data_IF_921612322926
#
_entry.id   IF_921612322926
#
_cell.length_a   1.000
_cell.length_b   1.000
_cell.length_c   1.000
_cell.angle_alpha   90.00
_cell.angle_beta   90.00
_cell.angle_gamma   90.00
#
_symmetry.space_group_name_H-M   'P 1'
#
loop_
_entity.id
_entity.type
_entity.pdbx_description
1 polymer ?
#
# COMPACT_ATOMS: atom_id res chain seq x y z
N UNK A 1 24.64 10.28 -11.29
CA UNK A 1 24.62 8.93 -12.41
C UNK A 1 24.39 7.75 -11.91
N UNK A 2 23.34 7.10 -11.78
CA UNK A 2 22.43 6.27 -11.20
C UNK A 2 23.28 4.67 -11.77
N UNK A 3 23.85 4.31 -10.77
CA UNK A 3 25.01 3.09 -11.30
C UNK A 3 24.60 1.74 -11.41
N UNK A 4 24.67 1.06 -12.45
CA UNK A 4 24.21 -0.26 -12.70
C UNK A 4 25.33 -1.45 -12.00
N UNK A 5 24.13 -2.44 -11.54
CA UNK A 5 24.76 -3.29 -10.97
C UNK A 5 24.97 -4.77 -11.72
N UNK A 6 25.46 -5.44 -10.80
CA UNK A 6 25.42 -7.17 -11.61
C UNK A 6 24.97 -7.84 -10.64
N UNK A 7 23.95 -8.71 -11.01
CA UNK A 7 22.98 -9.78 -10.18
C UNK A 7 24.02 -11.26 -9.94
N UNK A 8 24.36 -11.49 -8.95
CA UNK A 8 25.32 -12.79 -9.15
C UNK A 8 24.79 -13.94 -7.90
N UNK A 9 24.68 -15.09 -8.25
CA UNK A 9 24.47 -16.25 -7.47
C UNK A 9 25.79 -16.87 -7.21
N UNK A 10 25.96 -16.74 -5.57
CA UNK A 10 27.34 -17.44 -5.37
C UNK A 10 27.66 -18.43 -4.97
N UNK A 11 28.32 -19.19 -3.90
CA UNK A 11 28.71 -20.15 -3.01
C UNK A 11 29.21 -19.54 -1.76
N UNK A 12 28.97 -18.19 -1.54
CA UNK A 12 29.11 -17.11 -0.04
C UNK A 12 30.70 -16.74 -1.25
N UNK A 13 30.67 -16.73 -2.14
CA UNK A 13 31.73 -16.13 -3.12
C UNK A 13 32.86 -17.55 -2.65
N UNK A 14 32.85 -18.05 -2.22
CA UNK A 14 34.63 -18.87 -1.71
C UNK A 14 35.30 -19.68 -2.97
N UNK A 15 34.23 -20.13 -4.47
CA UNK A 15 34.91 -20.74 -5.81
C UNK A 15 34.06 -20.60 -6.68
N UNK A 16 32.71 -19.93 -6.52
CA UNK A 16 31.82 -19.66 -7.30
C UNK A 16 31.02 -18.68 -7.12
N UNK A 17 30.84 -17.72 -8.42
CA UNK A 17 29.97 -16.97 -8.76
C UNK A 17 29.32 -17.02 -10.56
N UNK A 18 28.23 -16.98 -10.30
CA UNK A 18 27.57 -17.18 -11.67
C UNK A 18 26.38 -16.07 -11.84
N UNK A 19 27.33 -14.75 -13.42
CA UNK A 19 26.16 -14.06 -13.14
C UNK A 19 24.36 -14.40 -13.62
N UNK A 20 23.91 -13.79 -13.32
CA UNK A 20 22.22 -14.03 -12.96
C UNK A 20 21.76 -12.90 -13.95
N UNK A 21 22.07 -11.88 -14.05
CA UNK A 21 21.67 -10.59 -14.61
C UNK A 21 22.78 -9.24 -15.03
N UNK A 22 22.43 -8.71 -15.92
CA UNK A 22 23.40 -7.39 -15.45
C UNK A 22 22.45 -5.99 -16.19
N UNK A 23 23.11 -4.79 -15.88
CA UNK A 23 22.93 -3.96 -15.89
C UNK A 23 21.52 -3.73 -15.16
N UNK A 24 21.28 -3.94 -14.17
CA UNK A 24 20.55 -3.79 -13.33
C UNK A 24 20.34 -2.34 -12.07
N UNK A 25 19.41 -2.01 -12.75
CA UNK A 25 19.34 -0.73 -11.61
C UNK A 25 18.75 -0.81 -10.29
N UNK A 26 17.53 -1.88 -10.06
CA UNK A 26 16.98 -2.41 -9.01
C UNK A 26 16.78 -4.18 -9.16
N UNK A 27 16.80 -4.43 -8.02
CA UNK A 27 16.49 -5.88 -7.93
C UNK A 27 15.85 -6.29 -6.51
N UNK A 28 14.61 -7.24 -6.53
CA UNK A 28 13.64 -8.13 -5.10
C UNK A 28 13.80 -8.93 -5.75
N UNK A 29 13.64 -9.94 -4.31
CA UNK A 29 13.19 -10.94 -4.32
C UNK A 29 12.45 -11.68 -3.79
N UNK A 30 11.50 -11.56 -3.84
CA UNK A 30 10.12 -12.09 -3.45
C UNK A 30 9.10 -13.81 -3.68
N UNK A 31 9.34 -14.28 -2.17
CA UNK A 31 9.06 -16.02 -2.55
C UNK A 31 9.50 -16.73 -3.15
N UNK A 32 9.57 -17.03 -4.42
CA UNK A 32 9.98 -17.99 -5.77
C UNK A 32 9.90 -17.42 -6.80
N UNK A 33 9.75 -15.69 -6.47
CA UNK A 33 10.03 -14.87 -7.85
C UNK A 33 11.25 -14.02 -7.48
N UNK A 34 12.01 -13.68 -8.65
CA UNK A 34 13.12 -12.30 -7.92
C UNK A 34 13.21 -11.41 -9.76
N UNK A 35 13.10 -10.22 -9.29
CA UNK A 35 12.62 -8.91 -10.20
C UNK A 35 14.09 -7.91 -10.52
N UNK A 36 14.00 -7.44 -11.53
CA UNK A 36 14.99 -7.14 -12.12
C UNK A 36 14.85 -5.78 -12.90
N UNK A 37 15.01 -4.66 -12.86
CA UNK A 37 15.21 -3.65 -13.39
C UNK A 37 16.25 -2.75 -14.69
N UNK A 38 15.85 -2.66 -15.48
CA UNK A 38 17.15 -2.45 -16.46
C UNK A 38 16.45 -1.09 -17.38
N UNK A 39 17.20 -0.18 -17.52
CA UNK A 39 17.22 1.06 -18.22
C UNK A 39 17.70 0.85 -19.67
N UNK A 40 16.74 1.12 -20.93
CA UNK A 40 17.64 1.28 -21.87
C UNK A 40 18.41 2.66 -22.40
N UNK A 41 19.55 2.54 -22.55
CA UNK A 41 20.62 3.42 -22.91
C UNK A 41 20.01 4.40 -23.78
N UNK A 42 19.49 5.52 -23.76
CA UNK A 42 18.83 6.67 -24.29
C UNK A 42 17.56 6.86 -24.88
N UNK A 43 16.36 6.24 -24.69
CA UNK A 43 15.22 6.06 -24.58
C UNK A 43 14.07 6.56 -23.02
N UNK A 44 14.94 6.67 -21.86
CA UNK A 44 14.24 6.31 -20.61
C UNK A 44 13.24 5.50 -20.39
N UNK A 45 13.49 4.19 -21.48
CA UNK A 45 12.14 3.35 -20.84
C UNK A 45 13.18 2.63 -20.05
N UNK A 46 12.15 1.80 -19.11
CA UNK A 46 12.91 1.07 -18.05
C UNK A 46 11.98 -0.03 -18.25
N UNK A 47 12.32 -1.43 -18.48
CA UNK A 47 12.13 -3.06 -18.75
C UNK A 47 12.22 -3.95 -17.39
N UNK A 48 11.63 -4.29 -17.08
CA UNK A 48 11.25 -5.49 -16.05
C UNK A 48 11.03 -6.77 -16.27
N UNK A 49 12.35 -7.43 -15.71
CA UNK A 49 13.33 -8.79 -16.23
C UNK A 49 12.24 -9.74 -15.11
N UNK A 50 11.56 -11.12 -14.94
CA UNK A 50 11.12 -11.48 -13.89
C UNK A 50 12.21 -13.28 -13.73
N UNK A 51 11.80 -13.93 -13.11
CA UNK A 51 12.83 -15.23 -12.96
C UNK A 51 11.62 -15.61 -11.78
N UNK A 52 10.95 -16.84 -12.31
CA UNK A 52 10.47 -17.50 -11.33
C UNK A 52 10.99 -19.14 -10.73
N UNK A 53 11.37 -19.29 -10.02
CA UNK A 53 11.68 -20.92 -9.41
C UNK A 53 13.36 -20.74 -9.38
N UNK A 54 13.64 -19.29 -9.04
CA UNK A 54 15.10 -19.18 -9.39
C UNK A 54 15.61 -19.64 -11.25
N UNK A 55 14.82 -19.84 -12.00
CA UNK A 55 15.18 -19.82 -13.68
C UNK A 55 15.75 -18.82 -14.36
N UNK A 56 15.69 -19.03 -15.18
CA UNK A 56 16.36 -18.15 -16.36
C UNK A 56 15.56 -16.71 -16.38
N UNK A 57 16.30 -15.56 -16.42
CA UNK A 57 15.32 -14.12 -16.30
C UNK A 57 14.36 -13.88 -17.83
N UNK A 58 13.37 -13.27 -17.55
CA UNK A 58 12.33 -13.29 -18.80
C UNK A 58 11.95 -11.99 -18.93
N UNK A 59 11.79 -10.99 -19.72
CA UNK A 59 11.20 -9.73 -20.29
C UNK A 59 9.79 -9.72 -19.62
N UNK A 60 9.53 -9.02 -18.93
CA UNK A 60 7.61 -8.93 -18.67
C UNK A 60 6.97 -8.27 -19.45
N UNK A 61 6.00 -8.91 -20.11
CA UNK A 61 5.55 -7.74 -21.13
C UNK A 61 4.18 -6.95 -20.28
N UNK A 62 4.60 -6.02 -19.88
CA UNK A 62 3.64 -5.13 -19.02
C UNK A 62 2.69 -4.58 -20.15
N UNK A 63 1.53 -4.94 -20.48
CA UNK A 63 0.48 -4.44 -21.27
C UNK A 63 -0.04 -3.14 -20.66
N UNK A 64 -0.08 -1.98 -21.33
CA UNK A 64 -0.48 -0.92 -21.29
C UNK A 64 -2.04 -0.63 -21.66
N UNK A 65 -2.52 -1.23 -22.46
CA UNK A 65 -3.88 -1.47 -22.68
C UNK A 65 -4.92 -3.06 -22.50
N UNK A 66 -3.82 -4.04 -22.58
CA UNK A 66 -4.78 -5.26 -22.77
C UNK A 66 -4.32 -6.22 -22.13
N UNK A 67 -4.80 -7.70 -21.61
CA UNK A 67 -4.04 -8.39 -20.56
C UNK A 67 -3.18 -9.49 -21.59
N UNK A 68 -1.91 -9.38 -21.30
CA UNK A 68 -0.69 -10.05 -21.78
C UNK A 68 0.04 -11.71 -20.65
N UNK A 69 -0.05 -12.59 -21.96
CA UNK A 69 0.34 -13.68 -21.30
C UNK A 69 2.28 -13.53 -21.38
N UNK A 70 2.76 -13.76 -19.62
CA UNK A 70 3.90 -13.83 -19.98
C UNK A 70 4.76 -15.50 -20.28
N UNK A 71 5.92 -15.43 -20.60
CA UNK A 71 6.32 -16.78 -21.12
C UNK A 71 6.20 -18.13 -20.35
N UNK A 72 6.19 -17.91 -19.00
CA UNK A 72 5.37 -19.06 -17.65
C UNK A 72 4.08 -19.05 -18.08
N UNK A 73 2.78 -18.94 -18.87
CA UNK A 73 1.36 -18.58 -19.15
C UNK A 73 0.66 -17.62 -18.13
N UNK A 74 1.62 -17.13 -17.28
CA UNK A 74 0.97 -16.23 -16.52
C UNK A 74 0.73 -15.10 -16.77
N UNK A 75 -1.05 -14.86 -16.72
CA UNK A 75 -1.77 -13.42 -17.70
C UNK A 75 -1.71 -12.55 -16.81
N UNK A 76 -1.23 -11.85 -17.16
CA UNK A 76 -1.10 -10.13 -16.15
C UNK A 76 -2.23 -8.99 -16.71
N UNK A 77 -2.48 -7.97 -16.10
CA UNK A 77 -3.50 -7.22 -16.20
C UNK A 77 -3.16 -6.19 -15.57
N UNK A 78 -3.38 -4.92 -16.09
CA UNK A 78 -3.53 -4.20 -15.48
C UNK A 78 -4.95 -4.03 -14.10
N UNK A 79 -4.17 -3.71 -12.55
CA UNK A 79 -5.39 -4.18 -11.64
C UNK A 79 -5.99 -2.68 -11.62
N UNK A 80 -5.27 -1.71 -11.18
CA UNK A 80 -5.44 -0.14 -10.83
C UNK A 80 -4.93 0.81 -11.04
N UNK A 81 -5.23 1.86 -11.90
CA UNK A 81 -4.57 3.46 -12.49
C UNK A 81 -4.81 4.21 -11.49
N UNK A 82 -3.76 4.96 -11.55
CA UNK A 82 -3.45 6.34 -10.99
C UNK A 82 -3.28 5.51 -9.29
N UNK A 83 -2.69 4.58 -8.89
CA UNK A 83 -2.74 4.58 -7.00
C UNK A 83 -1.55 5.41 -7.20
N UNK A 84 -1.94 6.03 -5.96
CA UNK A 84 -0.88 7.14 -5.53
C UNK A 84 0.75 6.34 -4.89
N UNK A 85 1.51 7.15 -5.17
CA UNK A 85 3.32 6.54 -4.97
C UNK A 85 3.60 7.84 -4.92
N UNK A 86 4.89 7.97 -4.37
CA UNK A 86 5.79 9.31 -4.02
C UNK A 86 7.02 8.78 -4.71
N UNK A 87 8.07 9.61 -5.16
CA UNK A 87 9.45 9.09 -5.35
C UNK A 87 9.98 9.85 -4.62
N UNK A 88 11.35 9.37 -4.33
CA UNK A 88 12.73 9.95 -3.89
C UNK A 88 12.70 11.28 -4.38
N UNK A 89 12.83 11.05 -5.73
CA UNK A 89 13.16 12.10 -6.78
C UNK A 89 12.41 12.78 -7.41
N UNK A 90 11.30 13.54 -6.72
CA UNK A 90 10.24 14.34 -6.27
C UNK A 90 10.67 15.76 -6.56
N UNK A 91 10.24 16.71 -6.72
CA UNK A 91 10.24 18.46 -6.76
C UNK A 91 9.70 18.98 -5.63
N UNK A 92 8.66 17.77 -4.74
CA UNK A 92 8.31 18.00 -3.62
C UNK A 92 9.17 18.47 -2.21
N UNK A 93 9.36 19.56 -1.94
CA UNK A 93 10.52 19.86 -0.64
C UNK A 93 10.09 19.38 0.54
N UNK A 94 8.66 19.07 0.89
CA UNK A 94 8.46 18.48 2.06
C UNK A 94 8.54 17.18 2.36
N UNK A 95 8.05 16.29 0.95
CA UNK A 95 8.31 14.89 0.46
C UNK A 95 9.98 13.91 0.88
N UNK A 96 10.75 15.08 0.09
CA UNK A 96 11.96 14.99 0.21
C UNK A 96 12.64 15.22 1.39
N UNK A 97 12.31 15.81 2.38
CA UNK A 97 12.33 15.81 3.74
C UNK A 97 11.97 14.77 4.77
N UNK A 98 10.94 14.24 4.46
CA UNK A 98 10.69 13.03 5.02
C UNK A 98 10.18 11.95 4.69
N UNK A 99 10.91 11.50 3.43
CA UNK A 99 10.82 10.45 2.97
C UNK A 99 12.52 10.37 2.06
N UNK A 100 13.02 9.53 2.39
CA UNK A 100 14.19 9.20 1.41
C UNK A 100 14.17 7.41 0.77
N UNK A 101 12.84 7.58 0.54
CA UNK A 101 12.58 5.76 -0.27
C UNK A 101 11.74 6.32 -1.35
N UNK A 102 11.06 5.48 -2.23
CA UNK A 102 10.11 5.87 -2.78
C UNK A 102 9.29 4.55 -2.45
N UNK A 103 7.92 4.81 -2.47
CA UNK A 103 6.87 4.06 -1.88
C UNK A 103 5.17 4.10 -2.37
N UNK A 104 4.55 3.50 -2.89
CA UNK A 104 3.28 3.12 -3.12
C UNK A 104 2.23 2.99 -1.62
N UNK A 105 0.84 4.12 -2.14
CA UNK A 105 -0.15 4.04 -0.97
C UNK A 105 -1.15 2.31 -1.15
N UNK A 106 -0.05 1.59 -1.35
CA UNK A 106 -0.78 -0.01 -1.32
C UNK A 106 -0.35 -0.74 -0.16
N UNK A 107 -1.66 -1.46 0.57
CA UNK A 107 -1.38 -2.12 2.14
C UNK A 107 -2.12 -3.35 1.41
N UNK A 108 -1.42 -4.64 1.58
CA UNK A 108 -1.75 -5.96 1.76
C UNK A 108 -2.47 -6.04 3.06
N UNK A 109 -3.00 -7.13 2.68
CA UNK A 109 -3.94 -7.64 4.47
C UNK A 109 -3.40 -8.31 4.82
N UNK A 110 -2.84 -8.66 5.96
CA UNK A 110 -1.95 -9.57 6.38
C UNK A 110 -2.88 -10.87 7.05
N UNK A 111 -2.19 -11.95 6.94
CA UNK A 111 -3.66 -13.26 6.84
C UNK A 111 -4.29 -13.58 6.08
N UNK A 112 -4.24 -13.30 5.07
CA UNK A 112 -5.06 -13.18 3.85
C UNK A 112 -4.55 -13.22 2.61
N UNK A 113 -5.22 -14.07 1.50
CA UNK A 113 -4.30 -13.79 0.28
C UNK A 113 -5.93 -13.08 -0.76
N UNK A 114 -5.19 -12.54 -1.27
CA UNK A 114 -6.76 -11.15 -2.27
C UNK A 114 -6.85 -10.06 -2.05
N UNK A 115 -6.32 -9.78 -0.59
CA UNK A 115 -7.18 -8.38 0.09
C UNK A 115 -6.52 -7.26 0.11
N UNK A 116 -6.45 -6.45 -0.50
CA UNK A 116 -5.70 -5.15 -0.51
C UNK A 116 -6.38 -4.08 -0.53
N UNK A 117 -5.56 -2.92 0.02
CA UNK A 117 -6.31 -1.79 0.37
C UNK A 117 -5.26 -0.49 -0.44
N UNK A 118 -5.92 0.13 -1.13
CA UNK A 118 -5.06 1.12 -2.08
C UNK A 118 -5.79 2.05 -2.26
N UNK A 119 -4.64 3.50 -2.07
CA UNK A 119 -4.74 5.22 -2.66
C UNK A 119 -4.57 5.45 -3.56
N UNK A 120 -5.64 5.83 -4.16
CA UNK A 120 -6.41 6.14 -5.96
C UNK A 120 -6.17 7.88 -5.70
N UNK A 121 -6.08 8.74 -6.43
CA UNK A 121 -5.73 9.29 -6.95
C UNK A 121 -6.99 10.14 -7.87
N UNK A 122 -7.75 10.70 -7.79
CA UNK A 122 -8.83 10.92 -8.46
C UNK A 122 -8.63 11.87 -9.72
N UNK A 123 -9.57 11.91 -11.06
CA UNK A 123 -8.94 12.83 -11.95
C UNK A 123 -8.94 14.44 -11.55
N UNK A 124 -8.04 14.66 -11.59
CA UNK A 124 -7.68 16.60 -11.56
C UNK A 124 -6.07 17.14 -11.23
N UNK A 125 -6.18 18.10 -10.52
CA UNK A 125 -4.96 18.77 -10.42
C UNK A 125 -4.10 18.01 -9.17
N UNK A 126 -2.65 17.72 -9.37
CA UNK A 126 -2.49 16.88 -8.04
C UNK A 126 -1.67 18.21 -6.97
N UNK A 127 -2.51 18.04 -5.92
CA UNK A 127 -2.19 19.16 -4.59
C UNK A 127 -3.47 19.39 -4.08
N UNK A 128 -4.91 19.32 -4.58
CA UNK A 128 -5.96 19.47 -3.59
C UNK A 128 -6.45 17.83 -3.17
N UNK A 129 -7.05 17.55 -2.58
CA UNK A 129 -7.14 16.47 -1.57
C UNK A 129 -7.89 15.04 -2.23
N UNK A 130 -7.32 15.08 -3.83
CA UNK A 130 -8.20 14.37 -4.50
C UNK A 130 -7.56 13.04 -4.29
N UNK A 131 -7.98 12.18 -3.10
CA UNK A 131 -7.34 10.86 -2.75
C UNK A 131 -8.78 9.88 -2.65
N UNK A 132 -8.94 9.28 -3.18
CA UNK A 132 -9.72 7.69 -2.51
C UNK A 132 -9.42 6.63 -2.17
N UNK A 133 -9.93 5.96 -1.12
CA UNK A 133 -9.33 4.54 -0.81
C UNK A 133 -10.60 3.64 -1.26
N UNK A 134 -9.39 2.93 -1.99
CA UNK A 134 -10.05 1.56 -2.80
C UNK A 134 -9.61 0.56 -1.88
N UNK A 135 -10.26 -0.73 -2.01
CA UNK A 135 -10.35 -2.12 -1.74
C UNK A 135 -10.15 -3.17 -2.76
N UNK A 136 -9.81 -3.87 -2.79
CA UNK A 136 -9.84 -5.11 -3.76
C UNK A 136 -9.95 -7.02 -2.57
N UNK A 137 -10.58 -7.58 -3.11
CA UNK A 137 -10.76 -8.46 -2.04
C UNK A 137 -10.40 -10.09 -3.62
N UNK A 138 -9.86 -9.60 -4.52
CA UNK A 138 -9.82 -11.20 -5.67
C UNK A 138 -8.35 -10.60 -6.12
N UNK A 139 -7.63 -10.26 -5.37
CA UNK A 139 -6.12 -9.87 -5.85
C UNK A 139 -5.98 -8.71 -6.89
N UNK A 140 -6.90 -7.77 -6.78
CA UNK A 140 -7.06 -6.76 -7.48
C UNK A 140 -7.19 -6.80 -9.00
N UNK A 141 -8.39 -8.15 -9.32
CA UNK A 141 -9.06 -8.04 -10.21
C UNK A 141 -10.06 -6.90 -10.50
N UNK A 142 -11.02 -7.08 -9.23
CA UNK A 142 -12.27 -5.58 -9.28
C UNK A 142 -11.71 -4.78 -7.84
N UNK A 143 -11.98 -3.49 -8.01
CA UNK A 143 -11.75 -2.62 -6.98
C UNK A 143 -12.74 -1.79 -6.47
N UNK A 144 -12.90 -1.53 -5.30
CA UNK A 144 -14.15 -0.85 -4.98
C UNK A 144 -13.85 0.07 -3.91
N UNK A 145 -14.53 1.32 -3.60
CA UNK A 145 -14.83 2.40 -2.76
C UNK A 145 -15.04 1.66 -1.04
N UNK A 146 -14.34 2.00 -0.05
CA UNK A 146 -14.49 1.32 1.23
C UNK A 146 -15.78 1.84 1.84
N UNK A 147 -16.83 1.29 2.50
CA UNK A 147 -17.81 0.73 2.51
C UNK A 147 -17.91 1.84 3.97
N UNK A 148 -18.50 2.82 4.04
CA UNK A 148 -18.75 3.58 5.76
C UNK A 148 -19.21 2.85 6.55
N UNK A 149 -19.04 2.92 7.86
CA UNK A 149 -19.87 2.52 9.34
C UNK A 149 -21.26 3.14 9.08
N UNK A 150 -22.30 2.65 9.57
CA UNK A 150 -23.67 3.16 9.58
C UNK A 150 -23.99 4.27 10.73
N UNK A 151 -22.63 3.58 11.76
CA UNK A 151 -22.82 4.28 12.94
C UNK A 151 -21.41 4.82 13.91
N UNK A 152 -21.31 6.11 14.42
CA UNK A 152 -20.45 6.05 15.13
C UNK A 152 -20.38 5.27 16.46
N UNK A 153 -19.30 5.21 17.46
CA UNK A 153 -18.74 4.91 18.54
C UNK A 153 -19.88 4.81 19.55
N UNK A 154 -20.91 5.74 19.59
CA UNK A 154 -21.62 6.02 20.33
C UNK A 154 -22.89 5.71 19.93
N UNK A 155 -23.06 4.96 18.54
CA UNK A 155 -24.35 4.49 18.34
C UNK A 155 -25.31 5.59 17.10
N UNK A 156 -24.30 7.01 17.22
CA UNK A 156 -25.11 7.86 16.38
C UNK A 156 -25.05 7.40 14.84
N UNK A 157 -25.94 7.72 13.66
CA UNK A 157 -26.17 7.46 12.43
C UNK A 157 -25.32 8.78 12.26
N UNK A 158 -24.18 8.27 11.03
CA UNK A 158 -22.93 8.94 10.14
C UNK A 158 -23.69 9.44 8.97
N UNK A 159 -24.59 8.91 8.26
CA UNK A 159 -25.26 9.48 7.16
C UNK A 159 -24.67 9.42 5.90
N UNK A 160 -23.16 8.37 5.85
CA UNK A 160 -21.98 8.26 5.18
C UNK A 160 -22.52 6.95 4.23
N UNK A 161 -22.76 6.81 3.17
CA UNK A 161 -23.28 6.17 2.65
C UNK A 161 -22.55 6.59 0.63
N UNK A 162 -22.14 5.07 0.04
CA UNK A 162 -21.80 5.08 -1.66
C UNK A 162 -23.09 6.01 -2.15
N UNK A 163 -24.43 5.42 -2.25
CA UNK A 163 -25.53 6.13 -2.59
C UNK A 163 -25.00 7.93 -2.86
N UNK A 164 -24.70 8.40 -1.91
CA UNK A 164 -24.71 10.00 -1.41
C UNK A 164 -23.10 10.16 -1.78
N UNK A 165 -22.49 9.47 -2.59
CA UNK A 165 -21.00 9.52 -2.92
C UNK A 165 -19.98 9.94 -1.26
N UNK A 166 -20.28 9.45 -0.75
CA UNK A 166 -19.58 9.21 0.64
C UNK A 166 -18.91 7.97 0.88
N UNK A 167 -17.65 7.74 1.13
CA UNK A 167 -16.98 6.71 1.45
C UNK A 167 -15.70 6.80 3.17
N UNK A 168 -15.27 5.46 3.58
CA UNK A 168 -14.15 5.60 3.80
C UNK A 168 -12.62 5.26 3.75
N UNK A 169 -11.75 6.49 4.01
CA UNK A 169 -11.02 6.51 3.50
C UNK A 169 -9.99 6.29 4.58
N UNK A 170 -8.92 5.89 4.40
CA UNK A 170 -7.91 5.25 5.10
C UNK A 170 -6.74 5.88 4.66
N UNK A 171 -5.93 6.34 5.89
CA UNK A 171 -4.72 7.04 6.21
C UNK A 171 -3.53 5.80 5.78
N UNK A 172 -2.30 5.78 4.94
CA UNK A 172 -1.65 5.19 4.92
C UNK A 172 -0.33 5.68 5.19
N UNK A 173 0.67 5.08 4.17
CA UNK A 173 2.06 5.75 4.32
C UNK A 173 2.31 7.58 3.78
N UNK A 174 1.24 7.88 3.32
CA UNK A 174 1.16 9.23 2.85
C UNK A 174 1.02 9.97 4.03
N UNK A 175 0.01 9.52 4.55
CA UNK A 175 -0.39 10.63 5.83
C UNK A 175 0.41 10.00 6.80
N UNK A 176 0.96 9.19 7.32
CA UNK A 176 2.34 8.94 8.22
C UNK A 176 3.34 9.54 8.14
N UNK A 177 3.38 10.26 6.66
CA UNK A 177 5.02 11.31 6.17
C UNK A 177 4.47 12.68 6.22
N UNK A 178 3.03 12.92 6.41
CA UNK A 178 2.55 14.08 6.21
C UNK A 178 2.63 15.28 7.33
N UNK A 179 3.54 16.14 7.19
CA UNK A 179 4.57 17.12 7.82
C UNK A 179 3.35 17.82 8.83
N UNK A 180 2.32 17.79 9.20
CA UNK A 180 1.42 18.47 10.48
C UNK A 180 0.93 17.33 10.71
N UNK A 181 0.73 15.78 10.38
CA UNK A 181 -0.44 15.06 10.90
C UNK A 181 -0.02 13.60 10.24
N UNK A 182 0.88 13.16 11.60
CA UNK A 182 1.56 12.08 11.19
C UNK A 182 1.07 11.17 11.70
N UNK A 183 -0.28 10.69 10.68
CA UNK A 183 -1.31 10.03 11.15
C UNK A 183 -0.84 8.63 11.20
N UNK A 184 -1.56 7.65 11.99
CA UNK A 184 -0.75 5.78 12.27
C UNK A 184 -1.98 5.34 10.61
N UNK A 185 -0.47 4.92 10.33
CA UNK A 185 -1.02 3.73 8.78
C UNK A 185 -2.09 2.84 8.80
N UNK A 186 -2.17 2.04 8.16
CA UNK A 186 -3.01 1.06 8.08
C UNK A 186 -2.04 -0.13 9.33
N UNK A 187 -3.21 -0.83 9.56
CA UNK A 187 -2.57 -2.12 10.85
C UNK A 187 -3.47 -3.36 10.10
N UNK A 188 -2.63 -4.60 9.87
CA UNK A 188 -3.11 -5.40 9.61
C UNK A 188 -2.09 -6.77 10.52
N UNK A 189 -2.77 -7.91 11.05
CA UNK A 189 -1.78 -8.92 11.09
C UNK A 189 -1.84 -10.33 10.76
N UNK A 190 -1.17 -10.64 10.54
CA UNK A 190 -0.91 -12.42 10.27
C UNK A 190 -1.62 -13.26 11.34
N UNK A 191 -1.40 -13.28 12.56
CA UNK A 191 -2.11 -13.92 13.73
C UNK A 191 -3.12 -13.37 13.91
N UNK A 192 -3.59 -12.79 13.28
CA UNK A 192 -5.83 -12.03 13.47
C UNK A 192 -5.87 -12.03 11.94
N UNK A 193 -6.23 -13.22 12.02
CA UNK A 193 -6.78 -12.30 9.93
C UNK A 193 -7.71 -12.30 10.30
N UNK A 194 -8.59 -11.21 9.05
CA UNK A 194 -9.31 -10.52 9.19
C UNK A 194 -9.58 -9.00 9.70
N UNK A 195 -8.50 -8.67 11.01
CA UNK A 195 -8.71 -7.99 11.65
C UNK A 195 -7.75 -6.67 10.85
N UNK A 196 -7.91 -5.48 10.84
CA UNK A 196 -7.81 -4.17 10.21
C UNK A 196 -8.03 -3.31 11.35
N UNK A 197 -7.03 -2.44 11.41
CA UNK A 197 -7.31 -1.15 12.09
C UNK A 197 -6.75 0.11 11.12
N UNK A 198 -7.07 0.85 11.25
CA UNK A 198 -6.73 2.28 10.57
C UNK A 198 -7.29 3.41 10.59
N UNK A 199 -6.74 4.66 10.95
CA UNK A 199 -6.75 5.60 11.08
C UNK A 199 -7.38 6.48 9.68
N UNK A 200 -8.67 6.90 9.95
CA UNK A 200 -9.05 7.50 8.65
C UNK A 200 -10.21 8.62 8.59
N UNK A 201 -11.05 9.19 7.61
CA UNK A 201 -12.12 9.56 7.57
C UNK A 201 -13.45 9.42 6.79
N UNK A 202 -14.87 9.93 6.99
CA UNK A 202 -15.72 10.12 6.24
C UNK A 202 -16.16 10.85 5.60
N UNK A 203 -16.39 10.74 4.04
CA UNK A 203 -16.24 11.72 3.26
C UNK A 203 -16.39 11.71 2.18
N UNK A 204 -16.07 12.14 0.78
CA UNK A 204 -16.42 12.23 -0.68
C UNK A 204 -14.50 12.05 -1.20
N UNK A 205 -13.68 12.65 -0.94
CA UNK A 205 -12.41 12.38 -0.51
C UNK A 205 -11.76 12.15 0.79
N UNK A 206 -10.65 11.48 0.52
CA UNK A 206 -9.40 11.61 1.68
C UNK A 206 -9.11 13.16 2.43
N UNK A 207 -10.13 13.55 3.26
CA UNK A 207 -9.63 14.65 3.81
C UNK A 207 -8.90 14.88 4.98
N UNK A 208 -8.75 15.55 6.50
CA UNK A 208 -8.46 15.60 7.93
C UNK A 208 -9.25 14.39 8.09
N UNK A 209 -8.40 13.08 9.01
CA UNK A 209 -8.71 12.17 9.56
C UNK A 209 -9.49 12.49 10.74
N UNK A 210 -10.60 11.85 10.82
CA UNK A 210 -11.66 12.13 12.24
C UNK A 210 -11.97 11.01 13.11
N UNK A 211 -10.81 9.99 12.95
CA UNK A 211 -11.15 8.50 13.81
C UNK A 211 -10.14 7.45 13.70
N UNK A 212 -10.43 6.59 14.07
CA UNK A 212 -9.56 4.98 14.31
C UNK A 212 -10.86 3.84 13.69
N UNK A 213 -11.22 3.44 12.74
CA UNK A 213 -11.70 1.95 12.26
C UNK A 213 -11.32 1.23 11.96
N UNK A 214 -12.06 -0.05 12.92
CA UNK A 214 -11.83 -1.37 12.58
C UNK A 214 -12.74 -2.36 11.79
N UNK A 215 -12.42 -3.26 11.34
CA UNK A 215 -13.00 -4.10 10.64
C UNK A 215 -12.17 -5.58 11.05
N UNK A 216 -13.13 -6.46 11.46
CA UNK A 216 -12.95 -7.67 11.70
C UNK A 216 -13.62 -8.93 10.58
N UNK A 217 -13.81 -8.25 9.65
CA UNK A 217 -14.41 -9.03 8.24
C UNK A 217 -13.61 -8.95 7.38
N UNK A 218 -11.98 -8.59 7.17
CA UNK A 218 -10.88 -8.17 6.13
C UNK A 218 -11.74 -6.98 5.30
N UNK A 219 -12.19 -6.11 5.73
CA UNK A 219 -12.59 -4.88 5.19
C UNK A 219 -13.95 -5.07 4.38
N UNK A 220 -14.40 -6.13 4.79
CA UNK A 220 -16.09 -5.82 4.51
C UNK A 220 -16.62 -5.35 5.20
N UNK A 221 -16.84 -4.92 6.13
CA UNK A 221 -17.43 -3.76 7.01
C UNK A 221 -16.09 -3.74 8.44
N UNK A 222 -17.08 -2.56 8.53
CA UNK A 222 -16.03 -1.24 9.15
C UNK A 222 -16.69 -0.49 10.49
N UNK A 223 -16.10 -0.46 11.68
CA UNK A 223 -16.77 0.02 12.84
C UNK A 223 -15.74 1.62 13.30
N UNK A 224 -16.53 2.62 13.51
CA UNK A 224 -15.89 3.60 14.32
C UNK A 224 -15.41 3.12 15.33
N UNK A 225 -14.07 3.43 15.80
CA UNK A 225 -13.99 2.73 17.66
C UNK A 225 -13.33 3.60 18.46
N UNK A 226 -12.90 4.56 17.98
CA UNK A 226 -12.32 5.97 18.62
C UNK A 226 -12.35 7.06 17.94
N UNK A 227 -13.22 8.36 18.31
CA UNK A 227 -12.31 9.25 17.73
C UNK A 227 -11.52 10.04 17.95
N UNK A 228 -11.49 11.21 17.18
CA UNK A 228 -10.26 11.54 16.72
C UNK A 228 -8.88 10.93 16.16
N UNK A 229 -7.90 11.55 15.27
CA UNK A 229 -7.07 10.36 14.63
C UNK A 229 -5.63 10.23 15.52
N UNK A 230 -5.93 11.20 16.34
CA UNK A 230 -4.11 11.17 17.07
C UNK A 230 -3.93 9.96 18.16
N UNK A 231 -4.12 9.02 17.47
CA UNK A 231 -4.07 7.78 18.48
C UNK A 231 -2.63 6.78 17.81
N UNK A 232 -1.68 6.17 18.61
CA UNK A 232 -1.12 5.07 18.54
C UNK A 232 -2.13 3.58 19.26
N UNK A 233 -1.77 2.46 18.12
CA UNK A 233 -2.94 1.10 18.15
C UNK A 233 -1.78 0.07 17.77
N UNK A 234 -2.45 -1.43 18.92
CA UNK A 234 -1.43 -2.12 18.23
C UNK A 234 -2.84 -3.40 19.20
N UNK A 235 -2.39 -4.02 18.31
CA UNK A 235 -3.26 -5.78 18.90
C UNK A 235 -1.96 -6.52 19.46
N UNK A 236 -2.84 -7.18 20.49
CA UNK A 236 -2.38 -8.39 21.37
C UNK A 236 -3.08 -9.98 21.39
N UNK A 237 -2.80 -10.64 21.96
CA UNK A 237 -3.36 -12.32 22.16
C UNK A 237 -4.12 -13.15 21.11
N UNK A 238 -3.30 -12.52 19.51
CA UNK A 238 -4.31 -13.36 18.44
C UNK A 238 -5.53 -12.68 18.06
N UNK A 239 -5.32 -11.12 18.56
CA UNK A 239 -7.19 -9.86 18.23
C UNK A 239 -7.77 -10.23 19.58
N UNK A 240 -7.52 -10.85 20.82
CA UNK A 240 -8.48 -11.21 21.74
C UNK A 240 -8.20 -9.80 22.58
N UNK A 241 -7.03 -8.82 22.60
CA UNK A 241 -7.14 -7.84 22.99
C UNK A 241 -6.33 -6.32 21.71
N UNK A 242 -7.22 -5.36 22.17
CA UNK A 242 -6.70 -3.92 21.62
C UNK A 242 -6.51 -3.10 22.35
N UNK A 243 -5.42 -2.34 22.08
CA UNK A 243 -4.53 -1.52 23.14
C UNK A 243 -4.84 0.49 22.31
N UNK A 244 -4.99 1.20 22.47
CA UNK A 244 -5.37 2.58 21.92
C UNK A 244 -4.28 3.71 23.02
N UNK A 245 -3.56 4.14 22.70
CA UNK A 245 -2.77 5.32 23.84
C UNK A 245 -3.19 6.61 22.60
N UNK A 246 -3.39 7.76 23.46
CA UNK A 246 -3.75 8.83 22.83
C UNK A 246 -2.08 9.49 22.49
N UNK A 247 -1.74 10.26 21.76
CA UNK A 247 -0.61 10.68 21.57
C UNK A 247 -0.37 12.34 21.56
N UNK A 248 -1.02 12.65 22.08
CA UNK A 248 -1.46 14.41 21.99
C UNK A 248 -1.77 14.67 24.01
N UNK A 249 -1.31 13.86 24.64
CA UNK A 249 -2.14 13.83 25.88
C UNK A 249 -1.32 12.96 26.87
N UNK A 250 -0.52 13.29 27.70
CA UNK A 250 0.20 12.91 29.09
C UNK A 250 -1.21 11.83 29.36
N UNK A 251 -1.10 10.05 29.30
CA UNK A 251 -1.90 9.57 29.88
C UNK A 251 -1.33 8.95 31.10
N UNK A 252 -1.53 8.53 32.34
CA UNK A 252 -1.14 8.56 33.91
C UNK A 252 -0.11 7.37 33.38
N UNK A 253 1.09 7.82 33.61
CA UNK A 253 2.29 6.63 33.54
C UNK A 253 2.02 5.56 34.29
N UNK A 254 1.90 4.06 33.47
CA UNK A 254 1.58 2.73 34.22
C UNK A 254 3.07 2.99 35.25
#
# INVERSE_FOLDING_TARGET
MAGQSNVVKTDYFSNFASKVISGVNDYEVIDNYMFATNSSSGSGSVTLWVSLNRGKFQQAQIPTASPNTDTSGIKYSLSMERVLYFSQNTTSAWLRRNTDFSVVDLHKVMGLRGVYIASQLTPGQVGHRHIMTQITFNKGGLWQPVAAPELDNNGKPLNCSLANRCSLHLSQKFGQYYPRDHYSPIKSWSEAPGIIMATGTLWYELELNDGIFLSSDAGMSWHMILQRPFWWYNLGDHGGVFIAVPRNSLTNLI
#
